data_IF_258518532877
#
_entry.id   IF_258518532877
#
_cell.length_a   1.000
_cell.length_b   1.000
_cell.length_c   1.000
_cell.angle_alpha   90.00
_cell.angle_beta   90.00
_cell.angle_gamma   90.00
#
_symmetry.space_group_name_H-M   'P 1'
#
loop_
_entity.id
_entity.type
_entity.pdbx_description
1 polymer ?
#
# COMPACT_ATOMS: atom_id res chain seq x y z
N UNK A 1 -13.34 5.39 -2.26
CA UNK A 1 -14.90 4.86 -1.70
C UNK A 1 -13.82 3.34 -0.85
N UNK A 2 -15.10 3.03 0.07
CA UNK A 2 -14.92 2.52 1.29
C UNK A 2 -16.16 1.48 1.02
N UNK A 3 -15.54 -0.51 1.80
CA UNK A 3 -16.35 -1.29 1.69
C UNK A 3 -15.75 -2.23 2.82
N UNK A 4 -17.18 -2.14 3.52
CA UNK A 4 -16.55 -3.72 4.11
C UNK A 4 -17.23 -5.12 3.87
N UNK A 5 -16.43 -5.67 4.02
CA UNK A 5 -17.02 -7.00 3.82
C UNK A 5 -17.91 -8.08 4.69
N UNK A 6 -18.64 -8.37 4.23
CA UNK A 6 -19.84 -8.96 5.21
C UNK A 6 -20.57 -10.37 4.54
N UNK A 7 -20.48 -11.31 5.61
CA UNK A 7 -20.94 -12.37 5.14
C UNK A 7 -22.67 -12.40 4.85
N UNK A 8 -22.75 -12.78 3.56
CA UNK A 8 -24.06 -12.80 2.97
C UNK A 8 -25.15 -13.45 3.34
N UNK A 9 -24.96 -14.54 4.51
CA UNK A 9 -26.49 -15.64 4.89
C UNK A 9 -25.89 -14.84 5.92
N UNK A 10 -25.37 -14.70 6.48
CA UNK A 10 -25.22 -13.62 8.28
C UNK A 10 -25.44 -12.14 8.20
N UNK A 11 -25.03 -11.34 7.31
CA UNK A 11 -25.03 -10.42 7.65
C UNK A 11 -23.70 -9.57 8.46
N UNK A 12 -23.16 -10.66 9.16
CA UNK A 12 -22.00 -9.93 9.71
C UNK A 12 -21.08 -9.68 9.13
N UNK A 13 -20.16 -8.78 10.10
CA UNK A 13 -19.00 -8.34 9.50
C UNK A 13 -17.54 -10.22 9.27
N UNK A 14 -16.86 -9.89 8.27
CA UNK A 14 -15.49 -10.58 8.27
C UNK A 14 -14.72 -10.06 9.27
N UNK A 15 -14.97 -8.84 9.81
CA UNK A 15 -13.33 -8.34 10.37
C UNK A 15 -12.72 -7.99 9.59
N UNK A 16 -12.95 -7.35 7.73
CA UNK A 16 -11.87 -6.93 7.67
C UNK A 16 -13.00 -5.70 6.22
N UNK A 17 -12.27 -4.57 5.48
CA UNK A 17 -12.82 -4.10 4.76
C UNK A 17 -11.49 -3.22 3.46
N UNK A 18 -12.03 -3.17 2.54
CA UNK A 18 -11.33 -2.24 1.37
C UNK A 18 -11.70 -0.84 1.59
N UNK A 19 -10.85 0.02 1.13
CA UNK A 19 -10.78 1.75 1.27
C UNK A 19 -9.81 1.42 -0.23
N UNK A 20 -10.23 2.58 -0.94
CA UNK A 20 -9.71 3.27 -2.34
C UNK A 20 -9.68 4.21 -2.13
N UNK A 21 -8.52 5.06 -2.45
CA UNK A 21 -7.72 6.15 -2.27
C UNK A 21 -7.53 6.87 -3.63
N UNK A 22 -8.01 7.85 -4.11
CA UNK A 22 -7.73 8.50 -5.36
C UNK A 22 -6.56 9.03 -5.34
N UNK A 23 -5.78 9.32 -4.41
CA UNK A 23 -4.37 9.60 -4.64
C UNK A 23 -3.23 8.76 -3.74
N UNK A 24 -1.83 8.40 -4.12
CA UNK A 24 -0.94 7.19 -3.88
C UNK A 24 -0.63 7.86 -2.53
N UNK A 25 -0.58 9.37 -2.57
CA UNK A 25 0.17 9.97 -1.66
C UNK A 25 -0.76 9.68 0.34
N UNK A 26 -1.93 9.67 -0.32
CA UNK A 26 -2.62 9.45 0.64
C UNK A 26 -3.14 8.04 1.13
N UNK A 27 -2.91 7.41 0.60
CA UNK A 27 -2.76 6.04 0.81
C UNK A 27 -1.10 5.59 1.76
N UNK A 28 -0.11 6.25 1.27
CA UNK A 28 1.35 6.01 2.12
C UNK A 28 0.79 6.64 3.66
N UNK A 29 0.29 8.45 3.65
CA UNK A 29 0.19 8.80 5.12
C UNK A 29 -0.85 7.95 5.34
N UNK A 30 -2.10 7.09 5.15
CA UNK A 30 -2.85 6.19 6.04
C UNK A 30 -2.12 5.19 6.61
N UNK A 31 -1.54 4.70 5.82
CA UNK A 31 -0.32 2.95 6.23
C UNK A 31 0.22 3.84 7.60
N UNK A 32 0.83 5.07 7.37
CA UNK A 32 2.12 5.19 8.25
C UNK A 32 1.42 5.80 9.38
N UNK A 33 -0.27 6.60 9.24
CA UNK A 33 -0.57 6.99 10.63
C UNK A 33 -1.62 6.18 10.93
N UNK A 34 -2.59 5.44 10.40
CA UNK A 34 -3.37 4.78 11.13
C UNK A 34 -3.45 3.18 11.06
N UNK A 35 -2.44 3.05 10.95
CA UNK A 35 -1.94 1.40 11.62
C UNK A 35 -1.83 1.09 12.77
N UNK A 36 -2.37 0.07 13.41
CA UNK A 36 -2.35 -0.12 14.52
C UNK A 36 -3.14 1.53 15.48
N UNK A 37 -3.97 2.03 14.50
CA UNK A 37 -4.76 3.09 15.50
C UNK A 37 -6.22 2.33 16.08
N UNK A 38 -6.94 2.88 17.28
CA UNK A 38 -7.89 2.21 17.47
C UNK A 38 -8.96 3.02 16.68
N UNK A 39 -10.07 1.74 15.74
CA UNK A 39 -11.51 2.64 15.47
C UNK A 39 -12.51 1.64 16.38
N UNK A 40 -13.10 2.86 16.66
CA UNK A 40 -14.19 1.89 17.36
C UNK A 40 -13.27 1.28 18.97
N UNK A 41 -13.80 0.28 19.37
CA UNK A 41 -13.46 -0.50 20.34
C UNK A 41 -12.30 -1.56 19.97
N UNK A 42 -11.47 -1.97 18.61
CA UNK A 42 -10.28 -2.41 17.95
C UNK A 42 -9.77 -1.70 17.46
N UNK A 43 -8.19 -1.81 17.78
CA UNK A 43 -7.40 -1.58 16.92
C UNK A 43 -7.54 -2.05 15.51
N UNK A 44 -6.84 -1.55 14.68
CA UNK A 44 -6.98 -1.75 12.97
C UNK A 44 -5.66 -1.79 12.04
N UNK A 45 -5.49 -3.36 11.56
CA UNK A 45 -4.34 -3.52 10.78
C UNK A 45 -4.40 -3.00 9.55
N UNK A 46 -3.37 -1.93 8.81
CA UNK A 46 -3.68 -2.18 7.06
C UNK A 46 -2.27 -2.53 6.76
N UNK A 47 -2.89 -3.32 5.38
CA UNK A 47 -1.91 -3.58 4.48
C UNK A 47 -2.45 -3.72 3.14
N UNK A 48 -1.34 -3.12 2.12
CA UNK A 48 -1.96 -3.11 0.53
C UNK A 48 -2.46 -4.40 0.12
N UNK A 49 -3.87 -3.67 -0.30
CA UNK A 49 -4.34 -5.18 -1.20
C UNK A 49 -3.77 -6.04 -1.98
N UNK A 50 -4.05 -7.51 -1.97
CA UNK A 50 -3.71 -8.50 -3.42
C UNK A 50 -4.64 -8.34 -3.85
N UNK A 51 -5.27 -7.84 -4.18
CA UNK A 51 -6.56 -7.71 -5.12
C UNK A 51 -6.51 -7.34 -6.79
N UNK A 52 -6.33 -8.36 -7.22
CA UNK A 52 -5.92 -8.01 -8.68
C UNK A 52 -6.58 -7.02 -9.54
N UNK A 53 -8.07 -7.45 -9.70
CA UNK A 53 -9.14 -7.21 -10.21
C UNK A 53 -9.28 -5.66 -9.97
N UNK A 54 -9.17 -5.21 -9.08
CA UNK A 54 -9.75 -3.76 -8.55
C UNK A 54 -8.31 -2.87 -8.20
N UNK A 55 -6.98 -3.41 -8.76
CA UNK A 55 -5.23 -2.65 -8.34
C UNK A 55 -5.43 -2.30 -9.67
N UNK A 56 -5.23 -1.20 -9.90
CA UNK A 56 -4.97 -1.09 -11.76
C UNK A 56 -3.27 -1.52 -11.43
N UNK A 57 -3.17 -2.78 -12.41
CA UNK A 57 -1.79 -3.40 -12.10
C UNK A 57 -0.73 -2.05 -12.94
N UNK A 58 -1.13 -1.56 -13.79
CA UNK A 58 -0.28 -0.65 -14.74
C UNK A 58 0.19 0.88 -13.61
N UNK A 59 -0.61 1.07 -12.61
CA UNK A 59 -0.13 1.96 -11.38
C UNK A 59 1.30 1.15 -10.77
N UNK A 60 0.75 0.48 -10.33
CA UNK A 60 2.55 -0.60 -9.36
C UNK A 60 2.86 -0.94 -10.02
N UNK A 61 3.29 -1.34 -11.34
CA UNK A 61 4.03 -1.79 -12.14
C UNK A 61 5.08 -0.72 -12.78
N UNK A 62 4.46 1.18 -12.75
CA UNK A 62 5.06 1.81 -13.15
C UNK A 62 5.74 2.65 -11.52
N UNK A 63 5.82 1.79 -10.62
CA UNK A 63 6.50 2.09 -9.30
C UNK A 63 7.50 1.26 -9.27
N UNK A 64 7.34 0.27 -9.72
CA UNK A 64 8.28 -0.96 -9.18
C UNK A 64 9.51 -0.53 -10.53
N UNK A 65 9.20 0.24 -11.19
CA UNK A 65 10.54 0.05 -12.29
C UNK A 65 11.13 1.62 -12.23
N UNK A 66 10.39 2.03 -11.14
CA UNK A 66 11.15 3.59 -10.73
C UNK A 66 12.01 3.22 -9.22
N UNK A 67 12.25 2.17 -8.90
CA UNK A 67 12.47 1.40 -7.44
C UNK A 67 13.91 1.31 -7.78
N UNK A 68 14.11 0.77 -9.27
CA UNK A 68 15.07 -0.03 -9.39
C UNK A 68 16.58 0.39 -9.92
N UNK A 69 16.30 2.07 -10.15
CA UNK A 69 17.42 2.97 -10.33
C UNK A 69 18.04 3.14 -9.14
N UNK A 70 19.17 2.02 -9.21
CA UNK A 70 20.01 2.49 -7.48
C UNK A 70 20.93 3.39 -8.40
N UNK A 71 21.66 4.33 -7.52
CA UNK A 71 22.45 5.22 -7.98
C UNK A 71 23.89 4.76 -8.44
N UNK A 72 24.44 4.77 -9.43
CA UNK A 72 25.58 4.16 -9.89
C UNK A 72 26.35 4.76 -9.27
N UNK A 73 27.18 4.36 -8.16
CA UNK A 73 28.74 5.19 -7.63
C UNK A 73 29.27 5.37 -8.16
N UNK A 74 29.96 6.46 -8.63
CA UNK A 74 30.76 6.94 -9.43
C UNK A 74 31.56 6.42 -8.86
N UNK A 75 33.08 5.63 -10.11
CA UNK A 75 34.12 5.07 -10.19
C UNK A 75 35.41 6.43 -9.82
N UNK A 76 35.73 6.29 -8.87
CA UNK A 76 36.99 7.48 -8.43
C UNK A 76 38.06 6.59 -9.15
N UNK A 77 38.66 6.72 -10.05
CA UNK A 77 39.84 6.06 -10.51
C UNK A 77 40.81 7.03 -9.68
N UNK A 78 41.90 5.58 -8.91
CA UNK A 78 42.92 6.06 -8.63
C UNK A 78 44.03 5.92 -9.69
N UNK A 79 44.90 6.97 -9.60
CA UNK A 79 45.70 8.12 -10.64
C UNK A 79 47.11 7.01 -10.23
N UNK A 80 47.91 6.82 -11.02
CA UNK A 80 49.15 6.23 -11.15
C UNK A 80 49.79 7.02 -10.99
N UNK A 81 51.10 6.72 -9.88
CA UNK A 81 52.59 6.95 -10.10
C UNK A 81 53.85 6.52 -9.51
#
# INVERSE_FOLDING_TARGET
MAKVVRDKRTGKTKGFGFVSFSNPLDLAAALKGMNGKYVGNRPIKLSKSKWQERTDTEALESRKNQSHKKPKTAKKGIFHK
#
